data_IF_526717728774
#
_entry.id   IF_526717728774
#
_cell.length_a   1.000
_cell.length_b   1.000
_cell.length_c   1.000
_cell.angle_alpha   90.00
_cell.angle_beta   90.00
_cell.angle_gamma   90.00
#
_symmetry.space_group_name_H-M   'P 1'
#
loop_
_entity.id
_entity.type
_entity.pdbx_description
1 polymer ?
#
# COMPACT_ATOMS: atom_id res chain seq x y z
N UNK A 1 11.31 -9.34 -5.45
CA UNK A 1 9.60 -8.62 -5.71
C UNK A 1 10.17 -7.79 -6.77
N UNK A 2 9.41 -7.44 -8.42
CA UNK A 2 9.84 -6.60 -9.01
C UNK A 2 9.13 -5.08 -8.97
N UNK A 3 10.38 -4.76 -9.19
CA UNK A 3 9.95 -2.96 -8.42
C UNK A 3 8.57 -1.95 -9.16
N UNK A 4 8.53 -2.49 -10.36
CA UNK A 4 7.12 -1.98 -11.46
C UNK A 4 6.18 -2.19 -10.67
N UNK A 5 5.67 -3.30 -10.11
CA UNK A 5 4.86 -3.77 -9.38
C UNK A 5 4.17 -3.18 -7.97
N UNK A 6 5.45 -2.88 -7.58
CA UNK A 6 5.34 -2.05 -6.10
C UNK A 6 5.34 -0.55 -6.63
N UNK A 7 5.66 -0.14 -7.04
CA UNK A 7 5.39 1.16 -7.63
C UNK A 7 3.97 1.69 -8.22
N UNK A 8 3.61 0.67 -9.06
CA UNK A 8 2.46 0.78 -9.90
C UNK A 8 1.01 0.42 -8.47
N UNK A 9 1.23 -0.11 -7.70
CA UNK A 9 0.63 -0.45 -6.28
C UNK A 9 0.61 0.92 -5.32
N UNK A 10 1.78 1.34 -4.72
CA UNK A 10 1.74 2.57 -3.91
C UNK A 10 1.75 3.68 -4.95
N UNK A 11 1.80 3.86 -6.13
CA UNK A 11 1.61 5.14 -6.53
C UNK A 11 2.21 6.13 -6.60
N UNK A 12 3.69 6.04 -7.28
CA UNK A 12 4.98 6.88 -6.99
C UNK A 12 4.35 8.51 -7.64
N UNK A 13 4.98 9.04 -6.48
CA UNK A 13 4.76 10.77 -6.78
C UNK A 13 5.67 11.54 -6.73
N UNK A 14 7.04 10.58 -7.21
CA UNK A 14 8.44 11.48 -6.87
C UNK A 14 9.83 11.14 -6.34
N UNK A 15 10.36 11.56 -6.61
CA UNK A 15 11.98 10.80 -6.31
C UNK A 15 12.87 11.67 -5.31
N UNK A 16 13.49 11.16 -4.33
CA UNK A 16 14.44 12.71 -3.69
C UNK A 16 16.08 11.38 -3.45
N UNK A 17 17.32 12.38 -4.07
CA UNK A 17 18.15 11.96 -3.58
C UNK A 17 18.85 11.62 -2.70
N UNK A 18 19.02 10.68 -1.71
CA UNK A 18 19.54 10.41 -0.33
C UNK A 18 21.12 10.54 -0.54
N UNK A 19 21.71 9.89 -0.85
CA UNK A 19 23.11 10.55 -1.84
C UNK A 19 23.68 8.18 -0.58
N UNK A 20 24.90 8.59 -0.47
CA UNK A 20 25.88 7.79 0.20
C UNK A 20 24.71 7.13 1.29
N UNK A 21 24.72 5.79 1.63
CA UNK A 21 24.38 5.27 3.11
C UNK A 21 25.10 3.73 2.88
N UNK A 22 24.70 3.22 4.27
CA UNK A 22 25.39 1.84 4.56
C UNK A 22 24.31 1.29 4.90
N UNK A 23 23.58 0.18 4.03
CA UNK A 23 22.43 -0.21 4.10
C UNK A 23 22.36 -2.04 4.39
N UNK A 24 21.21 -1.95 4.95
CA UNK A 24 21.09 -3.84 5.40
C UNK A 24 20.70 -4.74 3.91
N UNK A 25 21.66 -5.56 4.19
CA UNK A 25 21.70 -6.75 2.66
C UNK A 25 20.49 -7.17 2.47
N UNK A 26 19.52 -7.52 3.35
CA UNK A 26 18.48 -8.40 3.76
C UNK A 26 16.75 -7.07 3.76
N UNK A 27 16.90 -5.82 3.62
CA UNK A 27 16.34 -4.89 2.74
C UNK A 27 16.37 -4.75 1.36
N UNK A 28 17.77 -5.64 0.64
CA UNK A 28 17.53 -5.71 -0.92
C UNK A 28 16.76 -6.67 -1.37
N UNK A 29 15.36 -5.95 -1.45
CA UNK A 29 14.65 -7.26 -2.14
C UNK A 29 14.08 -7.83 -3.74
N UNK A 30 14.81 -6.61 -4.34
CA UNK A 30 14.95 -7.04 -5.77
C UNK A 30 15.84 -5.99 -6.74
N UNK A 31 15.40 -6.27 -8.15
CA UNK A 31 16.26 -5.36 -9.31
C UNK A 31 14.81 -4.88 -10.30
N UNK A 32 15.18 -3.17 -10.46
CA UNK A 32 14.69 -2.59 -11.30
C UNK A 32 14.68 -2.95 -12.77
N UNK A 33 15.71 -3.56 -13.68
CA UNK A 33 15.56 -3.93 -15.01
C UNK A 33 16.31 -5.43 -15.33
N UNK A 34 17.00 -5.92 -14.37
CA UNK A 34 17.82 -7.11 -14.11
C UNK A 34 17.39 -8.72 -13.39
N UNK A 35 15.97 -8.77 -13.34
CA UNK A 35 15.25 -9.67 -12.67
C UNK A 35 15.83 -11.02 -13.48
N UNK A 36 16.13 -10.97 -14.92
CA UNK A 36 16.23 -12.05 -15.58
C UNK A 36 17.86 -12.73 -15.58
N UNK A 37 18.89 -11.48 -15.41
CA UNK A 37 19.85 -12.19 -15.19
C UNK A 37 20.34 -12.53 -13.68
N UNK A 38 19.69 -12.40 -12.59
CA UNK A 38 20.06 -12.93 -11.48
C UNK A 38 18.93 -13.43 -10.60
N UNK A 39 19.09 -14.64 -10.18
CA UNK A 39 18.14 -14.84 -9.24
C UNK A 39 17.60 -13.99 -7.96
N UNK A 40 16.41 -14.67 -7.30
CA UNK A 40 15.90 -13.80 -6.00
C UNK A 40 17.23 -13.36 -5.25
N UNK A 41 18.41 -14.28 -4.88
CA UNK A 41 19.32 -14.33 -4.19
C UNK A 41 20.24 -13.45 -4.94
N UNK A 42 20.68 -13.11 -5.64
CA UNK A 42 21.31 -12.40 -6.90
C UNK A 42 22.35 -13.04 -7.29
N UNK A 43 22.07 -14.20 -7.40
CA UNK A 43 23.35 -15.23 -8.27
C UNK A 43 23.12 -15.17 -9.45
N UNK A 44 23.92 -15.15 -10.33
CA UNK A 44 24.41 -15.55 -11.71
C UNK A 44 23.36 -16.46 -12.28
N UNK A 45 22.91 -15.78 -13.18
CA UNK A 45 22.22 -17.47 -14.05
C UNK A 45 22.86 -17.40 -15.45
N UNK A 46 23.81 -16.97 -15.62
CA UNK A 46 24.54 -17.03 -17.15
C UNK A 46 26.09 -17.53 -16.94
N UNK A 47 26.59 -18.12 -17.29
CA UNK A 47 28.47 -17.94 -17.15
C UNK A 47 29.07 -17.42 -17.38
N UNK A 48 28.90 -15.94 -18.32
CA UNK A 48 29.44 -15.03 -18.47
C UNK A 48 28.88 -14.01 -17.35
N UNK A 49 27.87 -14.25 -16.47
CA UNK A 49 27.85 -13.15 -15.08
C UNK A 49 28.96 -13.85 -14.41
N UNK A 50 28.93 -15.51 -14.28
CA UNK A 50 29.82 -15.91 -13.08
C UNK A 50 31.54 -15.45 -12.72
N UNK A 51 31.36 -15.93 -14.47
CA UNK A 51 33.05 -14.67 -14.82
C UNK A 51 34.00 -14.00 -14.26
N UNK A 52 32.37 -12.75 -14.34
CA UNK A 52 32.45 -11.29 -14.00
C UNK A 52 32.52 -11.18 -11.98
N UNK A 53 31.10 -11.88 -11.61
CA UNK A 53 31.56 -12.41 -10.42
C UNK A 53 32.69 -13.09 -9.71
N UNK A 54 33.37 -14.00 -9.93
CA UNK A 54 35.01 -14.27 -9.52
C UNK A 54 35.40 -13.76 -9.42
N UNK A 55 36.03 -12.69 -10.49
CA UNK A 55 36.97 -11.43 -10.22
C UNK A 55 36.52 -10.59 -8.94
N UNK A 56 35.34 -10.34 -9.01
CA UNK A 56 35.09 -9.59 -7.77
C UNK A 56 35.15 -10.09 -6.73
N UNK A 57 34.65 -11.35 -6.31
CA UNK A 57 34.79 -11.93 -5.31
C UNK A 57 36.61 -11.96 -4.78
N UNK A 58 37.38 -12.52 -5.80
CA UNK A 58 38.74 -12.08 -6.20
C UNK A 58 39.47 -10.92 -5.13
N UNK A 59 39.04 -10.03 -5.82
CA UNK A 59 39.17 -9.03 -5.55
C UNK A 59 38.61 -8.27 -4.25
N UNK A 60 37.90 -8.46 -3.17
CA UNK A 60 37.52 -8.65 -2.11
C UNK A 60 38.04 -9.59 -1.20
N UNK A 61 38.56 -10.71 -1.63
CA UNK A 61 39.65 -11.55 -0.48
C UNK A 61 40.88 -11.06 -0.31
N UNK A 62 41.54 -9.96 -1.60
CA UNK A 62 42.96 -9.43 -1.43
C UNK A 62 42.28 -8.55 -0.99
N UNK A 63 41.08 -7.73 0.29
CA UNK A 63 41.31 -6.31 0.71
C UNK A 63 40.88 -5.40 -0.17
N UNK A 64 40.96 -5.34 -1.53
CA UNK A 64 40.26 -4.64 -2.35
C UNK A 64 39.06 -4.15 -1.45
N UNK A 65 38.95 -2.54 -1.94
CA UNK A 65 37.43 -2.10 -1.91
C UNK A 65 36.00 -2.08 -2.41
N UNK A 66 35.06 -2.38 -1.93
CA UNK A 66 34.16 -2.83 -2.88
C UNK A 66 33.53 -1.41 -3.01
N UNK A 67 33.13 -0.56 -4.44
CA UNK A 67 32.92 0.45 -4.54
C UNK A 67 31.09 0.72 -4.83
N UNK A 68 30.42 2.06 -3.87
CA UNK A 68 28.89 1.30 -3.92
C UNK A 68 28.32 1.15 -5.15
N UNK A 69 27.43 0.33 -4.33
CA UNK A 69 26.12 0.23 -5.40
C UNK A 69 24.95 1.35 -5.77
N UNK A 70 23.97 0.98 -6.68
CA UNK A 70 22.86 1.99 -6.72
C UNK A 70 21.69 1.23 -6.90
N UNK A 71 20.59 1.91 -6.08
CA UNK A 71 19.55 1.42 -5.42
C UNK A 71 18.49 2.35 -5.46
N UNK A 72 17.10 1.73 -6.13
CA UNK A 72 16.35 2.59 -5.26
C UNK A 72 15.31 2.03 -4.11
N UNK A 73 15.04 3.10 -3.19
CA UNK A 73 14.31 3.20 -2.16
C UNK A 73 12.79 3.23 -1.87
N UNK A 74 12.05 1.86 -1.77
CA UNK A 74 10.78 2.49 -1.31
C UNK A 74 10.48 1.55 0.10
N UNK A 75 10.04 2.83 1.20
CA UNK A 75 9.81 2.39 2.30
C UNK A 75 11.17 2.04 3.46
N UNK A 76 11.41 1.09 3.56
CA UNK A 76 12.04 0.06 4.17
C UNK A 76 12.83 -1.14 2.86
N UNK A 77 12.26 -1.09 1.70
CA UNK A 77 12.81 -1.91 0.71
C UNK A 77 13.96 -1.30 -0.48
N UNK A 78 14.87 -1.66 -0.58
CA UNK A 78 15.94 -1.49 -1.54
C UNK A 78 15.84 -2.59 -2.86
N UNK A 79 15.72 -1.80 -4.00
CA UNK A 79 16.15 -2.52 -5.39
C UNK A 79 17.36 -1.70 -5.88
N UNK A 80 17.83 -2.21 -6.55
CA UNK A 80 19.38 -2.66 -7.11
C UNK A 80 18.97 -2.11 -8.64
N UNK A 81 19.49 -0.82 -9.11
CA UNK A 81 19.75 -0.32 -10.28
C UNK A 81 20.84 -0.77 -10.44
N UNK A 82 22.24 -0.71 -10.08
CA UNK A 82 23.65 -1.15 -10.56
C UNK A 82 24.33 -1.63 -9.20
N UNK A 83 25.23 -2.66 -9.67
CA UNK A 83 25.70 -3.70 -8.56
C UNK A 83 25.26 -4.81 -8.21
N UNK A 84 24.89 -5.11 -8.83
CA UNK A 84 24.33 -6.88 -8.64
C UNK A 84 25.21 -8.00 -8.27
N UNK A 85 26.56 -7.95 -9.15
CA UNK A 85 27.54 -9.17 -8.77
C UNK A 85 27.64 -8.66 -7.36
N UNK A 86 27.86 -7.13 -7.21
CA UNK A 86 28.61 -6.91 -5.64
C UNK A 86 27.62 -7.28 -4.69
N UNK A 87 26.50 -6.88 -4.63
CA UNK A 87 25.22 -7.51 -3.88
C UNK A 87 25.25 -8.96 -3.38
N UNK A 88 25.63 -9.86 -4.64
CA UNK A 88 25.70 -10.94 -5.01
C UNK A 88 26.99 -11.56 -4.04
N UNK A 89 28.52 -11.08 -4.15
CA UNK A 89 29.24 -11.08 -3.86
C UNK A 89 29.67 -10.75 -2.02
N UNK A 90 28.91 -9.98 -1.53
CA UNK A 90 28.63 -9.48 -0.58
C UNK A 90 27.72 -10.64 0.89
N UNK A 91 26.43 -10.54 -0.10
CA UNK A 91 26.15 -11.83 0.77
C UNK A 91 26.39 -13.15 0.77
N UNK A 92 27.30 -13.70 -0.51
CA UNK A 92 28.42 -14.81 -0.06
C UNK A 92 29.57 -14.98 0.77
N UNK A 93 29.96 -13.55 0.86
CA UNK A 93 31.11 -13.36 2.39
C UNK A 93 30.00 -13.34 3.48
N UNK A 94 29.28 -13.43 3.68
CA UNK A 94 28.76 -13.23 4.85
C UNK A 94 28.22 -11.89 5.69
N UNK A 95 28.23 -10.91 4.59
CA UNK A 95 28.44 -9.12 5.49
C UNK A 95 26.75 -9.39 5.52
N UNK A 96 26.66 -8.43 6.59
CA UNK A 96 25.13 -7.74 6.29
C UNK A 96 24.74 -6.43 6.28
N UNK A 97 25.84 -5.90 5.87
CA UNK A 97 25.25 -4.11 4.98
C UNK A 97 26.51 -4.12 3.80
N UNK A 98 26.04 -3.09 3.18
CA UNK A 98 26.70 -2.35 1.88
C UNK A 98 26.85 -1.22 1.61
N UNK A 99 27.40 -0.72 1.55
CA UNK A 99 27.74 0.93 0.93
C UNK A 99 26.58 1.08 -0.60
N UNK A 100 25.60 2.10 -0.63
CA UNK A 100 24.76 2.20 -1.00
C UNK A 100 24.40 3.88 -1.84
N UNK A 101 24.69 3.94 -3.17
CA UNK A 101 23.60 5.45 -3.29
C UNK A 101 22.58 5.54 -3.67
N UNK A 102 21.44 6.16 -2.49
CA UNK A 102 19.98 5.83 -2.79
C UNK A 102 19.25 6.92 -2.67
N UNK A 103 18.51 6.69 -3.90
CA UNK A 103 17.78 7.63 -4.37
C UNK A 103 16.35 7.21 -3.87
N UNK A 104 15.80 7.90 -3.15
CA UNK A 104 14.24 7.07 -2.34
C UNK A 104 12.98 7.31 -3.09
N UNK A 105 12.28 6.60 -3.33
CA UNK A 105 10.70 6.57 -4.33
C UNK A 105 9.70 7.34 -3.23
N UNK A 106 9.17 7.99 -3.63
CA UNK A 106 7.82 8.88 -2.41
C UNK A 106 6.59 8.40 -3.23
N UNK A 107 5.82 7.61 -2.43
CA UNK A 107 4.30 7.10 -2.88
C UNK A 107 3.53 7.63 -2.21
N UNK A 108 2.40 7.42 -3.49
CA UNK A 108 0.75 8.15 -2.54
C UNK A 108 0.56 7.31 -1.08
N UNK A 109 0.19 6.15 -1.20
CA UNK A 109 -0.08 5.15 0.17
C UNK A 109 1.58 5.16 0.71
N UNK A 110 1.65 4.88 1.59
CA UNK A 110 2.94 4.12 2.89
C UNK A 110 2.89 3.04 2.27
N UNK A 111 4.52 3.04 2.40
CA UNK A 111 4.73 1.54 1.98
C UNK A 111 5.09 0.46 3.27
N UNK A 112 4.22 0.80 4.57
CA UNK A 112 4.83 0.38 5.53
C UNK A 112 6.29 -0.62 5.97
N UNK A 113 6.50 -0.63 7.35
CA UNK A 113 7.65 -1.60 7.17
C UNK A 113 7.46 -3.48 6.90
N UNK A 114 8.10 -3.80 6.52
CA UNK A 114 7.96 -5.35 5.95
C UNK A 114 7.20 -5.67 4.38
N UNK A 115 6.75 -4.81 3.97
CA UNK A 115 5.80 -4.92 2.70
C UNK A 115 6.05 -5.87 1.99
N UNK A 116 5.32 -7.02 1.83
CA UNK A 116 5.60 -8.02 0.71
C UNK A 116 4.31 -8.15 -0.52
N UNK A 117 4.63 -8.67 -1.21
CA UNK A 117 4.39 -9.05 -2.48
C UNK A 117 2.78 -9.19 -2.19
N UNK A 118 2.41 -9.71 -1.61
CA UNK A 118 1.28 -10.44 -1.46
C UNK A 118 0.48 -9.39 -0.56
N UNK A 119 0.96 -8.14 0.15
CA UNK A 119 0.31 -6.84 0.00
C UNK A 119 -0.11 -5.81 -0.54
N UNK A 120 1.00 -5.78 -2.16
CA UNK A 120 0.46 -5.11 -2.98
C UNK A 120 -1.14 -5.15 -3.79
N UNK A 121 -1.63 -5.66 -4.14
CA UNK A 121 -3.30 -6.25 -4.25
C UNK A 121 -3.97 -4.76 -3.26
N UNK A 122 -3.73 -5.06 -1.81
CA UNK A 122 -4.54 -4.66 -1.09
C UNK A 122 -4.23 -2.86 -1.15
N UNK A 123 -2.51 -2.73 -1.07
CA UNK A 123 -1.67 -1.33 -1.51
C UNK A 123 -2.34 -0.61 -2.82
N UNK A 124 -2.92 -1.41 -3.87
CA UNK A 124 -3.03 -0.90 -4.90
C UNK A 124 -4.64 -0.53 -4.69
N UNK A 125 -5.48 -0.81 -3.77
CA UNK A 125 -6.99 -0.44 -3.69
C UNK A 125 -6.89 0.43 -2.77
N UNK A 126 -6.25 0.70 -1.39
CA UNK A 126 -6.11 1.52 -0.72
C UNK A 126 -5.74 2.84 -1.59
N UNK A 127 -4.94 2.83 -1.88
CA UNK A 127 -4.25 3.94 -3.44
C UNK A 127 -5.49 4.31 -4.25
N UNK A 128 -6.21 3.44 -5.08
CA UNK A 128 -7.42 3.79 -5.89
C UNK A 128 -8.14 4.45 -5.26
N UNK A 129 -8.36 4.25 -3.93
CA UNK A 129 -9.76 5.14 -2.38
C UNK A 129 -8.95 6.03 -2.52
N UNK A 130 -8.00 6.55 -1.82
CA UNK A 130 -7.46 7.59 -1.81
C UNK A 130 -7.60 8.77 -2.70
N UNK A 131 -7.64 8.09 -4.43
CA UNK A 131 -7.60 8.99 -5.40
C UNK A 131 -9.19 9.22 -6.15
N UNK A 132 -9.86 8.72 -5.45
CA UNK A 132 -11.33 8.98 -5.57
C UNK A 132 -12.02 9.43 -4.39
N UNK A 133 -11.41 9.23 -3.30
CA UNK A 133 -12.05 9.23 -2.14
C UNK A 133 -10.71 10.52 -1.47
N UNK A 134 -10.98 11.73 -1.69
CA UNK A 134 -9.65 12.62 -1.16
C UNK A 134 -10.25 12.75 0.33
N UNK A 135 -9.98 12.09 1.28
CA UNK A 135 -10.05 12.73 2.65
C UNK A 135 -8.86 13.37 3.11
N UNK A 136 -8.50 13.92 4.25
CA UNK A 136 -7.85 14.79 5.06
C UNK A 136 -7.23 13.74 6.09
N UNK A 137 -5.67 13.59 6.60
CA UNK A 137 -5.36 12.40 7.16
C UNK A 137 -5.64 12.33 8.26
N UNK A 138 -6.74 13.21 9.24
CA UNK A 138 -7.12 12.47 10.55
C UNK A 138 -8.12 11.51 9.97
N UNK A 139 -9.03 11.90 8.45
CA UNK A 139 -10.28 11.05 8.33
C UNK A 139 -9.48 9.41 8.03
N UNK A 140 -9.00 9.74 7.39
CA UNK A 140 -7.99 8.83 6.68
C UNK A 140 -7.32 7.56 7.58
N UNK A 141 -6.94 8.00 8.82
CA UNK A 141 -7.00 7.15 10.22
C UNK A 141 -8.22 6.39 10.52
N UNK A 142 -9.12 6.85 10.32
CA UNK A 142 -10.07 5.87 10.66
C UNK A 142 -10.87 4.69 10.07
N UNK A 143 -10.64 4.91 8.78
CA UNK A 143 -10.44 4.10 7.40
C UNK A 143 -9.52 3.08 7.16
N UNK A 144 -10.00 1.79 7.91
CA UNK A 144 -8.83 0.45 8.42
C UNK A 144 -9.88 -0.85 8.18
N UNK A 145 -9.71 -1.93 7.72
CA UNK A 145 -10.14 -2.80 7.29
C UNK A 145 -9.63 -4.17 7.66
N UNK A 146 -9.88 -4.72 8.40
CA UNK A 146 -9.96 -6.26 9.08
C UNK A 146 -9.09 -7.00 7.60
N UNK A 147 -9.82 -6.97 6.57
CA UNK A 147 -9.37 -6.92 4.88
C UNK A 147 -9.32 -5.58 3.93
N UNK A 148 -7.99 -5.15 4.02
CA UNK A 148 -7.86 -4.22 3.24
C UNK A 148 -7.67 -4.17 1.69
N UNK A 149 -7.83 -5.27 0.96
CA UNK A 149 -7.85 -5.85 -0.22
C UNK A 149 -9.46 -5.74 -0.79
N UNK A 150 -10.26 -6.11 -0.20
CA UNK A 150 -11.74 -6.12 -0.01
C UNK A 150 -12.15 -4.76 -0.04
N UNK A 151 -11.86 -4.31 1.47
CA UNK A 151 -12.59 -3.38 2.19
C UNK A 151 -12.36 -1.97 1.38
N UNK A 152 -11.18 -1.80 0.76
CA UNK A 152 -10.98 -0.56 0.32
C UNK A 152 -11.62 -0.40 -1.45
N UNK A 153 -11.46 -1.59 -1.88
CA UNK A 153 -12.27 -1.53 -3.32
C UNK A 153 -14.18 -1.54 -3.12
N UNK A 154 -14.40 -2.22 -2.12
CA UNK A 154 -16.13 -1.77 -2.17
C UNK A 154 -16.10 -0.42 -1.58
N UNK A 155 -16.04 -0.32 -0.63
CA UNK A 155 -15.64 1.15 -0.03
C UNK A 155 -15.65 2.34 -1.39
N UNK A 156 -14.56 2.21 -2.29
CA UNK A 156 -14.58 3.05 -3.23
C UNK A 156 -15.60 3.76 -3.62
N UNK A 157 -16.17 1.81 -4.21
CA UNK A 157 -17.66 2.11 -5.01
C UNK A 157 -18.87 2.79 -4.13
N UNK A 158 -19.19 2.20 -3.06
CA UNK A 158 -19.99 2.52 -2.09
C UNK A 158 -19.86 3.59 -1.56
N UNK A 159 -18.85 4.61 -1.87
CA UNK A 159 -18.74 5.90 -1.96
C UNK A 159 -19.03 6.60 -2.94
N UNK A 160 -18.78 6.54 -4.21
CA UNK A 160 -19.19 7.23 -5.58
C UNK A 160 -20.67 6.75 -5.74
N UNK A 161 -21.10 5.69 -5.19
CA UNK A 161 -22.65 5.55 -5.64
C UNK A 161 -23.79 6.36 -4.88
N UNK A 162 -22.89 6.54 -3.78
CA UNK A 162 -23.81 7.58 -2.18
C UNK A 162 -23.63 8.73 -2.96
N UNK A 163 -22.61 9.53 -3.36
CA UNK A 163 -21.96 10.86 -3.84
C UNK A 163 -22.73 11.10 -4.81
N UNK A 164 -22.69 9.95 -6.06
CA UNK A 164 -23.92 10.09 -7.09
C UNK A 164 -25.73 10.44 -6.66
N UNK A 165 -26.04 9.52 -5.62
CA UNK A 165 -27.59 9.80 -5.35
C UNK A 165 -27.72 10.82 -3.93
N UNK A 166 -26.17 11.97 -3.75
CA UNK A 166 -26.54 13.26 -2.81
C UNK A 166 -26.56 13.96 -4.04
N UNK A 167 -25.39 13.95 -5.01
CA UNK A 167 -25.98 15.05 -6.34
C UNK A 167 -26.95 15.02 -7.22
N UNK A 168 -28.13 13.81 -6.74
CA UNK A 168 -29.47 13.80 -7.19
C UNK A 168 -30.36 14.51 -6.94
N UNK A 169 -30.33 14.43 -5.42
CA UNK A 169 -31.25 14.67 -4.31
C UNK A 169 -30.85 16.18 -4.18
N UNK A 170 -29.47 17.14 -4.28
CA UNK A 170 -29.56 18.00 -4.09
C UNK A 170 -29.32 19.34 -5.14
N UNK A 171 -29.63 18.46 -6.78
CA UNK A 171 -29.88 18.80 -8.23
C UNK A 171 -28.63 19.19 -8.15
N UNK A 172 -27.53 19.53 -7.77
CA UNK A 172 -25.99 19.65 -8.12
C UNK A 172 -24.81 19.32 -8.35
N UNK A 173 -24.02 19.04 -9.21
CA UNK A 173 -22.64 18.77 -9.76
C UNK A 173 -21.40 18.93 -8.38
N UNK A 174 -21.15 17.89 -7.52
CA UNK A 174 -20.47 17.75 -6.44
C UNK A 174 -18.88 17.68 -7.13
N UNK A 175 -17.38 17.92 -6.81
CA UNK A 175 -16.33 17.54 -7.21
C UNK A 175 -15.87 15.83 -5.74
N UNK A 176 -14.88 15.72 -6.46
CA UNK A 176 -14.46 14.04 -5.50
C UNK A 176 -14.23 14.80 -4.19
N UNK A 177 -13.44 15.67 -3.84
CA UNK A 177 -13.52 16.44 -2.35
C UNK A 177 -15.05 16.99 -1.41
N UNK A 178 -15.56 17.46 -2.32
CA UNK A 178 -17.22 17.68 -2.01
C UNK A 178 -17.83 16.61 -1.71
N UNK A 179 -17.27 15.41 -2.21
CA UNK A 179 -18.33 13.91 -2.22
C UNK A 179 -17.67 13.21 -0.51
N UNK A 180 -16.37 13.27 -0.98
CA UNK A 180 -16.08 12.98 0.46
C UNK A 180 -15.68 13.41 1.16
N UNK A 181 -15.78 14.40 1.44
CA UNK A 181 -16.33 15.58 2.99
C UNK A 181 -17.68 15.37 3.39
N UNK A 182 -18.72 15.14 2.47
CA UNK A 182 -20.03 15.17 2.69
C UNK A 182 -20.44 13.85 3.23
N UNK A 183 -19.52 12.79 2.33
CA UNK A 183 -20.12 10.87 3.15
C UNK A 183 -19.26 10.95 4.08
N UNK A 184 -17.95 11.78 4.07
CA UNK A 184 -17.17 11.50 5.61
C UNK A 184 -18.24 12.43 6.68
N UNK A 185 -18.62 13.43 7.01
CA UNK A 185 -19.17 13.78 8.17
C UNK A 185 -20.71 13.67 7.63
N UNK A 186 -21.19 13.48 6.73
CA UNK A 186 -23.07 13.21 7.20
C UNK A 186 -23.14 11.30 7.08
N UNK A 187 -22.84 10.79 6.33
CA UNK A 187 -22.95 9.70 6.37
C UNK A 187 -22.43 8.68 7.67
N UNK A 188 -20.73 8.45 6.52
CA UNK A 188 -19.49 7.88 7.90
C UNK A 188 -20.05 7.77 8.92
N UNK A 189 -19.45 8.52 9.31
CA UNK A 189 -19.34 9.65 11.15
C UNK A 189 -20.18 9.10 12.10
N UNK A 190 -21.39 9.73 11.02
CA UNK A 190 -22.84 9.39 12.25
C UNK A 190 -23.75 7.91 12.00
N UNK A 191 -23.23 6.95 11.02
CA UNK A 191 -23.91 5.74 11.26
C UNK A 191 -22.95 4.98 12.08
N UNK A 192 -21.81 5.27 12.01
CA UNK A 192 -20.18 4.58 12.80
C UNK A 192 -20.77 5.13 14.56
N UNK A 193 -20.82 6.54 14.53
CA UNK A 193 -21.71 6.88 16.50
C UNK A 193 -22.53 5.86 16.57
N UNK A 194 -24.03 5.65 15.43
CA UNK A 194 -24.99 4.80 15.89
C UNK A 194 -24.68 3.79 16.29
N UNK A 195 -23.72 2.77 15.39
CA UNK A 195 -23.14 2.04 15.72
C UNK A 195 -22.58 1.48 17.07
N UNK A 196 -22.02 2.08 17.07
CA UNK A 196 -21.02 1.80 18.59
C UNK A 196 -21.83 2.38 19.48
N UNK A 197 -23.14 3.30 19.34
CA UNK A 197 -24.01 3.58 20.56
C UNK A 197 -24.98 1.87 20.71
N UNK A 198 -24.60 1.80 19.56
CA UNK A 198 -26.09 0.29 19.92
C UNK A 198 -24.98 -0.77 19.50
N UNK A 199 -23.85 -0.73 20.14
CA UNK A 199 -22.84 -2.11 20.47
C UNK A 199 -22.39 -2.86 19.03
N UNK A 200 -22.95 -2.19 18.02
CA UNK A 200 -23.10 -2.94 16.55
C UNK A 200 -21.86 -2.98 16.15
N UNK A 201 -20.23 -2.34 16.27
CA UNK A 201 -19.20 -2.46 15.95
C UNK A 201 -18.83 -3.70 15.79
N UNK A 202 -19.21 -5.08 16.45
CA UNK A 202 -18.21 -6.24 16.55
C UNK A 202 -17.07 -6.30 16.69
N UNK A 203 -16.07 -7.47 16.10
CA UNK A 203 -14.81 -7.40 16.33
C UNK A 203 -13.66 -6.89 15.51
N UNK A 204 -14.73 -5.71 14.35
CA UNK A 204 -13.85 -5.38 13.16
C UNK A 204 -13.53 -4.02 13.43
N UNK A 205 -13.17 -3.09 12.79
CA UNK A 205 -12.70 -1.92 12.40
C UNK A 205 -13.76 -0.98 12.31
N UNK A 206 -14.51 0.10 12.69
CA UNK A 206 -15.57 0.96 12.02
C UNK A 206 -16.01 1.28 10.67
N UNK A 207 -14.95 0.74 9.71
CA UNK A 207 -15.29 0.67 8.85
C UNK A 207 -15.57 -0.53 7.98
N UNK A 208 -14.88 -1.75 9.10
CA UNK A 208 -15.81 -2.84 8.41
C UNK A 208 -17.23 -3.04 8.80
N UNK A 209 -17.67 -1.97 9.95
CA UNK A 209 -18.82 -2.39 10.55
C UNK A 209 -20.08 -1.37 9.62
N UNK A 210 -19.09 -0.17 9.32
CA UNK A 210 -19.86 0.50 8.03
C UNK A 210 -20.61 0.14 6.70
N UNK A 211 -19.70 -0.76 6.04
CA UNK A 211 -19.53 -1.64 4.94
C UNK A 211 -20.76 -2.56 5.17
N UNK A 212 -20.57 -3.72 6.68
CA UNK A 212 -21.79 -4.40 6.46
C UNK A 212 -23.10 -3.91 6.82
N UNK A 213 -23.42 -2.93 7.45
CA UNK A 213 -24.57 -2.45 7.50
C UNK A 213 -25.03 -1.33 6.42
N UNK A 214 -24.02 -1.23 5.14
CA UNK A 214 -24.35 -0.44 3.77
C UNK A 214 -24.91 -1.60 2.86
N UNK A 215 -23.98 -2.78 3.21
CA UNK A 215 -24.58 -3.71 2.18
C UNK A 215 -26.20 -4.25 2.70
N UNK A 216 -26.33 -4.93 4.42
CA UNK A 216 -27.67 -4.89 4.87
C UNK A 216 -28.57 -3.81 4.52
N UNK A 217 -28.18 -2.57 4.37
CA UNK A 217 -29.37 -1.33 4.52
C UNK A 217 -29.93 -1.37 2.56
N UNK A 218 -29.11 -1.99 1.79
CA UNK A 218 -29.31 -2.00 0.43
C UNK A 218 -30.41 -3.46 0.47
N UNK A 219 -30.31 -4.67 0.77
CA UNK A 219 -30.74 -6.13 0.94
C UNK A 219 -32.30 -5.35 1.56
N UNK A 220 -31.90 -4.78 2.70
CA UNK A 220 -33.23 -5.58 4.04
C UNK A 220 -34.33 -3.83 3.47
N UNK A 221 -33.52 -3.01 3.28
CA UNK A 221 -34.37 -1.49 3.96
C UNK A 221 -35.10 -0.98 2.55
N UNK A 222 -34.22 -1.02 1.44
CA UNK A 222 -34.16 -0.61 0.24
C UNK A 222 -33.87 1.31 0.33
N UNK A 223 -33.80 1.76 1.21
CA UNK A 223 -34.15 3.11 1.45
C UNK A 223 -32.61 3.57 2.09
N UNK A 224 -32.74 4.78 1.76
CA UNK A 224 -31.36 5.67 2.36
C UNK A 224 -31.42 6.59 3.19
N UNK A 225 -32.48 6.78 4.12
CA UNK A 225 -32.38 7.39 5.37
C UNK A 225 -31.84 6.67 6.59
N UNK A 226 -31.53 7.21 7.43
CA UNK A 226 -30.88 7.43 8.53
C UNK A 226 -32.06 7.19 10.16
N UNK A 227 -32.64 6.16 10.43
CA UNK A 227 -33.64 6.80 11.42
C UNK A 227 -33.52 5.46 12.34
N UNK A 228 -34.61 5.56 13.46
CA UNK A 228 -34.37 4.93 15.07
C UNK A 228 -34.79 3.71 14.54
N UNK A 229 -35.91 3.74 13.72
CA UNK A 229 -36.32 2.49 13.30
C UNK A 229 -35.47 1.37 12.22
N UNK A 230 -34.81 1.78 11.23
CA UNK A 230 -33.68 1.60 10.58
C UNK A 230 -32.46 0.61 11.69
N UNK A 231 -32.07 1.33 12.79
CA UNK A 231 -31.76 0.49 13.75
C UNK A 231 -32.09 -0.62 14.36
N UNK A 232 -33.15 -0.39 14.90
CA UNK A 232 -33.98 -1.48 15.79
C UNK A 232 -34.05 -2.37 14.46
N UNK A 233 -33.98 -2.63 13.26
CA UNK A 233 -34.50 -3.39 12.44
C UNK A 233 -32.91 -4.06 12.24
N UNK A 234 -32.02 -3.35 11.85
CA UNK A 234 -30.61 -3.48 11.79
C UNK A 234 -29.70 -4.88 12.81
N UNK A 235 -30.19 -4.38 14.41
CA UNK A 235 -30.44 -5.12 15.72
C UNK A 235 -30.89 -6.77 15.23
N UNK A 236 -32.04 -7.04 14.87
CA UNK A 236 -32.71 -7.97 14.96
C UNK A 236 -32.25 -8.72 13.41
N UNK A 237 -31.60 -8.45 13.12
CA UNK A 237 -30.39 -9.24 11.56
C UNK A 237 -29.25 -9.51 11.56
N UNK A 238 -28.10 -8.78 12.61
CA UNK A 238 -26.63 -8.13 13.05
C UNK A 238 -27.05 -9.47 14.65
N UNK A 239 -27.83 -9.89 15.07
CA UNK A 239 -27.59 -10.85 16.09
C UNK A 239 -27.43 -11.93 16.02
#
# INVERSE_FOLDING_TARGET
>A
MPFSEVVDALGRTGERRVGLKTIPLDTIVGSVDRAEEFDRDFRPRSDRVRARWQRINAAQRRGEGMPPIEVLRVGGLHFVVDGHHRVSVARHLGRDAIEAYVTEITTRVSPEDGLKLADLPAKGHERLFLERVPLSPEQRRRITFSDPAQGFAELAEAVEAWGFRLMQGLNELLDRREVAQSWFEDEFAPVVQSLRDADLIGSGTEADAYIRVVRERYMLLRTHEWDEDVIARLRSVLD
#
